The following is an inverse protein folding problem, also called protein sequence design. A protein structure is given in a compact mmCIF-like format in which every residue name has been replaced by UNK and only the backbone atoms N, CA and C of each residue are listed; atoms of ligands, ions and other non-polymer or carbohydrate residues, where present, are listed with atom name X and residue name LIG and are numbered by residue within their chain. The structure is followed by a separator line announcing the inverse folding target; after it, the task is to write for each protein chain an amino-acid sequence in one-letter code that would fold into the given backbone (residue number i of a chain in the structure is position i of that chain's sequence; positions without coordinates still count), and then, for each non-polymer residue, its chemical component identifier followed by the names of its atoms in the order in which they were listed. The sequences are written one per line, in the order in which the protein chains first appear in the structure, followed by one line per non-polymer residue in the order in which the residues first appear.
data_IF_402580609167
#
_entry.id   IF_402580609167
#
_cell.length_a   1.000
_cell.length_b   1.000
_cell.length_c   1.000
_cell.angle_alpha   90.00
_cell.angle_beta   90.00
_cell.angle_gamma   90.00
#
_symmetry.space_group_name_H-M   'P 1'
#
loop_
_entity.id
_entity.type
_entity.pdbx_description
1 polymer ?
#
# COMPACT_ATOMS: atom_id res chain seq x y z
N UNK A 1 -13.44 -10.42 -5.51
CA UNK A 1 -13.15 -9.07 -6.33
C UNK A 1 -12.29 -8.40 -7.70
N UNK A 2 -12.33 -7.67 -8.40
CA UNK A 2 -11.37 -7.25 -8.96
C UNK A 2 -10.74 -6.23 -8.24
N UNK A 3 -9.62 -6.56 -7.46
CA UNK A 3 -9.31 -5.61 -6.28
C UNK A 3 -8.58 -4.49 -6.96
N UNK A 4 -7.81 -4.73 -7.56
CA UNK A 4 -7.18 -3.52 -8.42
C UNK A 4 -8.03 -2.58 -9.41
N UNK A 5 -9.09 -2.92 -9.79
CA UNK A 5 -10.46 -2.06 -10.30
C UNK A 5 -10.56 -1.02 -9.24
N UNK A 6 -11.32 -1.68 -8.67
CA UNK A 6 -11.18 -1.55 -7.05
C UNK A 6 -11.01 0.18 -6.71
N UNK A 7 -9.77 -0.11 -6.55
CA UNK A 7 -8.55 0.45 -5.92
C UNK A 7 -8.35 1.65 -6.72
N UNK A 8 -8.08 1.24 -8.28
CA UNK A 8 -8.48 2.50 -9.31
C UNK A 8 -9.49 3.72 -8.86
N UNK A 9 -10.87 2.95 -8.80
CA UNK A 9 -12.31 3.42 -8.63
C UNK A 9 -12.33 4.84 -8.02
N UNK A 10 -12.50 6.30 -8.53
CA UNK A 10 -12.57 7.21 -7.82
C UNK A 10 -13.35 7.43 -6.26
N UNK A 11 -14.22 6.74 -6.19
CA UNK A 11 -14.96 6.60 -5.39
C UNK A 11 -14.54 6.05 -3.92
N UNK A 12 -13.71 5.19 -4.31
CA UNK A 12 -12.81 4.20 -3.23
C UNK A 12 -11.53 5.55 -2.27
N UNK A 13 -12.42 5.65 -0.99
CA UNK A 13 -11.83 6.75 -0.63
C UNK A 13 -10.14 6.00 0.36
N UNK A 14 -10.30 4.07 0.61
CA UNK A 14 -9.50 4.18 1.65
C UNK A 14 -9.47 2.31 1.71
N UNK A 15 -8.61 1.91 1.80
CA UNK A 15 -8.41 0.24 1.76
C UNK A 15 -8.32 -0.32 2.83
N UNK A 16 -8.99 -0.90 3.51
CA UNK A 16 -8.85 -1.85 4.84
C UNK A 16 -7.88 -3.82 4.40
N UNK A 17 -6.71 -3.58 4.80
CA UNK A 17 -6.04 -4.81 4.36
C UNK A 17 -5.54 -5.70 5.59
N UNK A 18 -5.18 -6.52 5.70
CA UNK A 18 -3.99 -7.67 5.80
C UNK A 18 -2.13 -7.31 5.93
N UNK A 19 -2.61 -6.64 5.27
CA UNK A 19 -0.85 -5.92 4.38
C UNK A 19 0.19 -7.45 3.76
N UNK A 20 -0.95 -7.70 2.97
CA UNK A 20 0.24 -8.53 2.15
C UNK A 20 0.60 -7.90 1.22
N UNK A 21 1.99 -8.28 0.72
CA UNK A 21 2.70 -7.58 0.08
C UNK A 21 2.01 -6.74 -1.50
N UNK A 22 1.35 -7.88 -2.15
CA UNK A 22 0.34 -7.20 -3.48
C UNK A 22 -0.70 -6.50 -3.41
N UNK A 23 -1.13 -6.04 -1.94
CA UNK A 23 -2.10 -5.63 -1.60
C UNK A 23 -1.87 -4.33 -1.12
N UNK A 24 -0.41 -4.18 -0.73
CA UNK A 24 0.35 -2.91 0.10
C UNK A 24 0.08 -2.21 -1.58
N UNK A 25 1.58 -3.29 -2.65
CA UNK A 25 1.82 -2.36 -3.57
C UNK A 25 0.03 -1.44 -4.51
N UNK A 26 -0.23 -2.07 -4.70
CA UNK A 26 -1.36 -1.89 -5.41
C UNK A 26 -2.44 -0.62 -4.89
N UNK A 27 -2.79 -0.40 -3.51
CA UNK A 27 -2.57 0.58 -2.79
C UNK A 27 -2.23 1.59 -2.85
N UNK A 28 -1.00 1.60 -3.04
CA UNK A 28 0.03 2.57 -3.08
C UNK A 28 0.13 3.11 -4.54
N UNK A 29 0.10 1.85 -5.67
CA UNK A 29 0.18 2.27 -6.87
C UNK A 29 -1.45 3.24 -7.07
N UNK A 30 -2.11 3.04 -6.36
CA UNK A 30 -3.47 3.90 -6.65
C UNK A 30 -3.73 4.88 -5.91
N UNK A 31 -2.86 5.27 -4.97
CA UNK A 31 -2.64 6.46 -4.34
C UNK A 31 -3.98 6.63 -2.94
N UNK A 32 -3.92 4.85 -2.54
CA UNK A 32 -5.06 4.95 -1.85
C UNK A 32 -4.68 4.58 -0.62
N UNK A 33 -5.11 5.47 0.94
CA UNK A 33 -4.63 5.06 2.24
C UNK A 33 -5.43 3.67 3.09
N UNK A 34 -4.09 3.02 3.88
CA UNK A 34 -4.88 2.03 3.94
C UNK A 34 -5.11 1.85 5.37
N UNK A 35 -6.08 1.24 5.91
CA UNK A 35 -6.61 1.02 7.45
C UNK A 35 -5.81 -0.60 7.77
N UNK A 36 -4.70 -0.71 8.18
CA UNK A 36 -3.76 -2.04 8.68
C UNK A 36 -4.38 -2.70 9.36
N UNK A 37 -4.91 -4.03 8.86
CA UNK A 37 -5.16 -5.22 10.05
C UNK A 37 -4.13 -6.63 9.91
N UNK A 38 -3.21 -6.25 10.20
CA UNK A 38 -1.71 -7.26 9.81
C UNK A 38 -1.98 -8.39 10.78
N UNK A 39 -2.29 -9.65 9.93
CA UNK A 39 -2.28 -11.12 10.09
C UNK A 39 -0.84 -11.32 10.68
N UNK A 40 0.26 -10.88 10.27
CA UNK A 40 1.53 -11.53 10.43
C UNK A 40 2.28 -9.88 10.48
N UNK A 41 3.47 -9.87 11.35
CA UNK A 41 3.93 -8.70 11.53
C UNK A 41 5.08 -7.61 10.82
N UNK A 42 4.63 -8.11 9.04
CA UNK A 42 5.55 -7.94 8.18
C UNK A 42 5.33 -6.26 7.09
N UNK A 43 4.36 -6.00 7.61
CA UNK A 43 4.69 -4.74 7.04
C UNK A 43 3.62 -3.32 8.03
N UNK A 44 4.34 -3.25 8.79
CA UNK A 44 4.22 -1.89 9.64
C UNK A 44 4.52 -0.52 9.02
N UNK A 45 3.69 0.27 9.36
CA UNK A 45 4.40 2.00 9.28
C UNK A 45 3.90 2.56 7.99
N UNK A 46 3.05 2.19 6.43
CA UNK A 46 2.55 2.65 5.66
C UNK A 46 1.12 3.58 5.49
N UNK A 47 0.35 2.52 6.62
CA UNK A 47 -0.95 2.98 6.68
C UNK A 47 -1.01 3.20 8.39
N UNK A 48 -2.54 3.70 9.00
CA UNK A 48 -2.95 3.77 10.17
C UNK A 48 -3.19 2.17 10.56
N UNK A 49 -2.57 1.65 11.73
CA UNK A 49 -2.80 0.33 12.09
C UNK A 49 -4.33 0.39 13.16
N UNK A 50 -5.15 -1.03 13.23
CA UNK A 50 -5.83 -1.14 14.20
C UNK A 50 -4.98 -1.94 15.21
N UNK A 51 -5.18 -1.08 16.11
CA UNK A 51 -4.41 -1.92 17.89
C UNK A 51 -4.80 -3.10 17.84
N UNK A 52 -6.05 -3.62 17.51
CA UNK A 52 -6.94 -4.61 18.57
C UNK A 52 -6.27 -6.62 17.44
N UNK A 53 -5.27 -5.60 16.43
CA UNK A 53 -4.31 -6.88 15.93
C UNK A 53 -3.83 -8.07 16.46
N UNK A 54 -3.20 -7.40 18.07
CA UNK A 54 -2.91 -8.30 19.25
C UNK A 54 -3.54 -9.30 20.09
N UNK A 55 -5.12 -8.60 19.65
CA UNK A 55 -6.35 -9.38 20.14
C UNK A 55 -6.83 -10.51 19.20
N UNK A 56 -7.77 -11.65 20.12
CA UNK A 56 -8.71 -12.40 19.39
C UNK A 56 -9.38 -11.74 18.67
N UNK A 57 -10.17 -10.56 18.65
CA UNK A 57 -11.03 -9.89 18.46
C UNK A 57 -10.91 -8.23 18.11
N UNK A 58 -11.04 -7.33 17.00
CA UNK A 58 -10.90 -5.93 17.40
C UNK A 58 -12.66 -5.81 17.57
N UNK A 59 -13.06 -4.95 18.06
CA UNK A 59 -13.68 -4.51 18.72
C UNK A 59 -14.46 -3.67 17.42
N UNK A 60 -15.68 -3.14 17.01
CA UNK A 60 -16.58 -2.51 16.21
C UNK A 60 -16.54 -0.88 15.83
N UNK A 61 -16.07 -0.60 17.50
CA UNK A 61 -15.54 0.74 17.65
C UNK A 61 -14.54 1.29 17.70
N UNK A 62 -13.94 0.59 17.52
CA UNK A 62 -12.05 0.82 16.56
C UNK A 62 -12.36 0.53 15.69
N UNK A 63 -12.70 -0.28 14.97
CA UNK A 63 -12.91 -0.35 13.20
C UNK A 63 -13.65 1.09 12.91
N UNK A 64 -14.87 1.37 13.17
CA UNK A 64 -15.42 2.48 13.10
C UNK A 64 -14.01 4.32 13.68
N UNK A 65 -13.92 3.91 14.79
CA UNK A 65 -13.36 5.53 14.86
C UNK A 65 -11.63 5.38 14.03
N UNK A 66 -11.34 4.51 13.88
CA UNK A 66 -9.89 4.36 12.79
C UNK A 66 -10.55 4.52 11.31
N UNK A 67 -11.48 4.41 10.66
CA UNK A 67 -12.25 4.79 9.27
C UNK A 67 -12.46 6.01 9.12
N UNK A 68 -13.44 7.36 10.70
CA UNK A 68 -13.32 8.55 10.51
C UNK A 68 -12.05 9.21 10.70
N UNK A 69 -11.49 8.35 11.39
CA UNK A 69 -10.14 9.02 11.72
C UNK A 69 -9.37 9.33 10.32
N UNK A 70 -9.00 8.46 9.38
CA UNK A 70 -8.54 8.47 8.11
C UNK A 70 -9.78 9.35 7.27
N UNK A 71 -10.95 9.13 7.04
CA UNK A 71 -11.61 9.98 6.21
C UNK A 71 -12.16 11.35 6.73
N UNK A 72 -11.87 11.99 7.67
CA UNK A 72 -12.63 13.42 8.55
C UNK A 72 -11.18 13.93 8.80
N UNK A 73 -10.32 13.35 9.51
CA UNK A 73 -9.61 14.18 9.91
C UNK A 73 -8.19 14.31 8.86
N UNK A 74 -7.57 15.20 9.67
CA UNK A 74 -6.44 16.14 9.25
C UNK A 74 -5.02 14.88 8.93
N UNK A 75 -4.92 14.30 9.58
CA UNK A 75 -4.02 13.23 10.14
C UNK A 75 -4.45 12.30 8.53
N UNK A 76 -5.75 11.95 8.50
CA UNK A 76 -5.96 10.96 7.63
C UNK A 76 -5.71 12.16 5.88
N UNK A 77 -6.01 13.40 5.98
CA UNK A 77 -5.45 13.60 4.62
C UNK A 77 -4.08 14.32 4.92
N UNK A 78 -3.23 14.33 5.62
CA UNK A 78 -1.57 13.81 5.75
C UNK A 78 -1.03 12.59 5.19
N UNK A 79 -2.00 11.54 5.54
CA UNK A 79 -2.02 10.05 5.67
C UNK A 79 -2.06 10.06 4.05
N UNK A 80 -3.14 10.47 3.43
CA UNK A 80 -3.23 10.34 2.00
C UNK A 80 -2.16 11.28 0.99
N UNK A 81 -1.97 12.34 1.73
CA UNK A 81 -0.61 13.18 0.54
C UNK A 81 0.51 12.33 0.87
N UNK A 82 0.87 12.21 1.92
CA UNK A 82 2.11 10.77 2.13
C UNK A 82 2.02 9.75 1.25
N UNK A 83 0.83 8.32 0.90
CA UNK A 83 0.58 7.72 -0.26
C UNK A 83 0.58 8.58 -1.43
N UNK A 84 0.29 9.34 -1.61
CA UNK A 84 0.17 9.93 -2.87
C UNK A 84 1.58 10.26 -3.41
N UNK A 85 2.39 10.60 -2.44
CA UNK A 85 3.57 10.76 -2.89
C UNK A 85 4.68 9.31 -3.20
N UNK A 86 4.31 8.04 -2.41
CA UNK A 86 4.52 7.15 -2.90
C UNK A 86 4.22 6.46 -3.83
N UNK A 87 2.59 7.11 -4.62
CA UNK A 87 2.20 6.32 -5.52
C UNK A 87 2.96 7.25 -7.13
N UNK A 88 3.94 8.76 -6.51
CA UNK A 88 3.81 9.21 -7.52
C UNK A 88 5.87 8.72 -7.66
N UNK A 89 6.82 8.21 -6.64
CA UNK A 89 7.88 7.63 -6.81
C UNK A 89 7.76 6.15 -7.49
N UNK A 90 6.75 5.28 -6.89
CA UNK A 90 6.02 4.07 -7.46
C UNK A 90 6.25 4.10 -8.95
N UNK A 91 4.99 5.02 -9.87
CA UNK A 91 5.50 5.39 -10.72
C UNK A 91 6.67 5.61 -11.80
N UNK A 92 7.20 7.14 -11.19
CA UNK A 92 8.90 6.67 -11.82
C UNK A 92 9.84 6.13 -11.52
N UNK A 93 9.53 5.07 -10.46
CA UNK A 93 10.63 4.32 -10.55
C UNK A 93 10.58 2.74 -11.89
N UNK A 94 9.06 3.01 -12.39
CA UNK A 94 8.85 2.09 -13.16
C UNK A 94 8.68 2.96 -14.83
N UNK A 95 9.71 3.79 -14.78
CA UNK A 95 10.13 4.74 -15.96
C UNK A 95 11.11 4.08 -16.83
N UNK A 96 10.78 4.09 -18.19
CA UNK A 96 12.06 3.17 -19.07
C UNK A 96 13.34 3.96 -18.42
N UNK A 97 14.37 3.15 -18.13
CA UNK A 97 15.83 3.46 -17.63
C UNK A 97 15.54 4.44 -16.31
N UNK A 98 14.47 4.43 -15.46
CA UNK A 98 14.89 4.76 -14.11
C UNK A 98 15.13 3.08 -13.50
N UNK A 99 15.47 3.74 -12.15
CA UNK A 99 16.01 2.47 -10.93
C UNK A 99 15.48 0.97 -11.16
N UNK A 100 14.35 1.09 -11.39
CA UNK A 100 13.51 -0.40 -11.32
C UNK A 100 13.88 -0.88 -12.85
N UNK A 101 13.87 -0.52 -13.34
CA UNK A 101 14.29 -0.59 -15.12
C UNK A 101 15.51 -1.46 -14.78
N UNK A 102 16.55 -0.53 -14.64
CA UNK A 102 17.88 -0.47 -14.87
C UNK A 102 18.09 -1.62 -13.85
N UNK A 103 17.76 -1.76 -12.56
CA UNK A 103 17.92 -3.00 -11.90
C UNK A 103 17.13 -4.64 -12.44
N UNK A 104 16.35 -4.22 -13.09
CA UNK A 104 15.76 -5.55 -14.17
C UNK A 104 16.49 -5.97 -15.38
N UNK A 105 16.94 -5.03 -16.16
CA UNK A 105 18.07 -4.73 -17.19
C UNK A 105 19.25 -5.45 -16.71
N UNK A 106 19.98 -5.50 -15.19
CA UNK A 106 20.94 -5.69 -15.21
C UNK A 106 20.65 -7.27 -14.65
N UNK A 107 19.58 -7.64 -13.43
CA UNK A 107 19.43 -9.34 -13.65
C UNK A 107 19.31 -9.75 -15.07
N UNK A 108 18.54 -9.44 -16.16
CA UNK A 108 18.99 -10.16 -16.77
C UNK A 108 20.27 -10.17 -17.96
N UNK A 109 21.25 -9.29 -17.83
CA UNK A 109 22.47 -9.76 -18.11
C UNK A 109 23.00 -10.19 -17.16
N UNK A 110 23.07 -10.56 -16.08
CA UNK A 110 23.59 -11.10 -14.97
C UNK A 110 23.01 -12.40 -15.62
N UNK A 111 21.54 -13.53 -15.45
CA UNK A 111 21.34 -14.37 -16.00
C UNK A 111 21.50 -14.96 -17.23
N UNK A 112 21.80 -14.20 -18.14
CA UNK A 112 22.63 -14.55 -19.81
C UNK A 112 24.09 -14.93 -19.57
N UNK A 113 24.86 -14.44 -18.63
CA UNK A 113 26.34 -14.54 -18.31
C UNK A 113 26.27 -15.90 -17.44
N UNK A 114 25.23 -16.35 -17.23
CA UNK A 114 25.60 -16.94 -16.03
C UNK A 114 25.09 -18.48 -16.79
N UNK A 115 24.06 -18.58 -18.09
CA UNK A 115 23.76 -19.37 -18.83
C UNK A 115 24.58 -19.75 -19.88
N UNK A 116 26.08 -19.27 -19.95
CA UNK A 116 27.27 -19.37 -20.85
C UNK A 116 28.28 -19.51 -19.61
#
# INVERSE_FOLDING_TARGET
MPQVDVLGHPATAEFVTHCGWNSTLEAITAGVPMLCWPLYAEQMGIGAELEGYKAPFIKAEEVEAKVRLLMESDEGRELKARVVGYEKQACAAMEDGDSSGAAFSRFLSDVENHMY
#
